data_IF_594405156578
#
_entry.id   IF_594405156578
#
_cell.length_a   1.000
_cell.length_b   1.000
_cell.length_c   1.000
_cell.angle_alpha   90.00
_cell.angle_beta   90.00
_cell.angle_gamma   90.00
#
_symmetry.space_group_name_H-M   'P 1'
#
loop_
_entity.id
_entity.type
_entity.pdbx_description
1 polymer ?
#
# COMPACT_ATOMS: atom_id res chain seq x y z
N UNK A 1 -40.58 -1.11 -38.81
CA UNK A 1 -39.55 0.22 -39.32
C UNK A 1 -39.52 0.33 -37.59
N UNK A 2 -38.72 -0.63 -36.55
CA UNK A 2 -38.58 -0.52 -35.24
C UNK A 2 -37.65 -0.19 -34.94
N UNK A 3 -36.70 0.49 -34.79
CA UNK A 3 -35.44 1.14 -34.47
C UNK A 3 -35.02 0.58 -32.82
N UNK A 4 -34.84 -0.49 -32.22
CA UNK A 4 -34.12 -0.55 -31.41
C UNK A 4 -32.61 -0.09 -31.18
N UNK A 5 -32.54 1.29 -31.03
CA UNK A 5 -31.67 1.53 -29.92
C UNK A 5 -31.55 0.94 -28.78
N UNK A 6 -30.04 -0.16 -28.80
CA UNK A 6 -29.34 -0.85 -27.85
C UNK A 6 -28.86 0.15 -26.84
N UNK A 7 -29.04 0.86 -25.91
CA UNK A 7 -28.29 1.76 -25.27
C UNK A 7 -27.54 0.57 -24.22
N UNK A 8 -26.29 0.57 -25.16
CA UNK A 8 -25.26 -0.17 -24.31
C UNK A 8 -24.00 1.09 -23.17
N UNK A 9 -25.66 1.25 -21.96
CA UNK A 9 -24.74 1.73 -21.14
C UNK A 9 -23.24 0.80 -20.66
N UNK A 10 -22.04 0.82 -20.85
CA UNK A 10 -21.05 0.73 -20.88
C UNK A 10 -20.68 0.50 -19.75
N UNK A 11 -20.63 -0.25 -18.72
CA UNK A 11 -20.23 -1.06 -17.50
C UNK A 11 -18.93 -0.78 -17.59
N UNK A 12 -18.13 -0.56 -17.43
CA UNK A 12 -16.67 -0.19 -16.82
C UNK A 12 -16.35 -1.22 -16.11
N UNK A 13 -15.57 -1.72 -17.16
CA UNK A 13 -14.63 -2.94 -16.53
C UNK A 13 -13.58 -2.90 -15.52
N UNK A 14 -13.34 -2.60 -14.04
CA UNK A 14 -12.54 -2.26 -13.11
C UNK A 14 -10.96 -3.13 -13.49
N UNK A 15 -11.23 -3.98 -13.62
CA UNK A 15 -9.87 -4.45 -14.47
C UNK A 15 -9.49 -4.36 -15.30
N UNK A 16 -10.34 -4.08 -16.48
CA UNK A 16 -9.93 -3.22 -17.84
C UNK A 16 -9.24 -1.60 -17.45
N UNK A 17 -10.22 -1.08 -17.01
CA UNK A 17 -9.22 0.05 -16.87
C UNK A 17 -7.99 0.12 -16.12
N UNK A 18 -7.57 -0.48 -15.18
CA UNK A 18 -6.72 -0.86 -14.24
C UNK A 18 -5.35 -1.19 -15.39
N UNK A 19 -6.03 -2.15 -16.21
CA UNK A 19 -4.80 -2.86 -17.17
C UNK A 19 -4.41 -1.22 -18.34
N UNK A 20 -5.39 -1.09 -18.59
CA UNK A 20 -5.01 0.58 -19.25
C UNK A 20 -4.21 1.39 -18.48
N UNK A 21 -4.46 1.61 -17.36
CA UNK A 21 -3.51 2.29 -16.72
C UNK A 21 -1.89 1.71 -17.13
N UNK A 22 -1.74 0.81 -16.85
CA UNK A 22 -0.19 0.22 -16.82
C UNK A 22 -0.06 -0.10 -18.48
N UNK A 23 -0.66 0.71 -19.42
CA UNK A 23 -0.55 0.53 -20.66
C UNK A 23 -0.13 -0.81 -21.25
N UNK A 24 -1.44 -1.72 -20.64
CA UNK A 24 -1.78 -3.09 -20.72
C UNK A 24 -2.88 -3.51 -21.31
N UNK A 25 -3.12 -3.88 -22.54
CA UNK A 25 -4.48 -4.32 -23.44
C UNK A 25 -4.25 -5.78 -23.04
N UNK A 26 -3.66 -6.78 -23.34
CA UNK A 26 -3.54 -8.39 -22.81
C UNK A 26 -1.92 -8.36 -21.98
N UNK A 27 -1.92 -9.66 -21.72
CA UNK A 27 -0.65 -9.80 -21.38
C UNK A 27 0.98 -9.82 -22.05
N UNK A 28 0.68 -10.05 -23.36
CA UNK A 28 1.67 -10.09 -24.51
C UNK A 28 1.78 -8.44 -24.97
N UNK A 29 0.55 -7.82 -24.64
CA UNK A 29 0.80 -6.74 -25.52
C UNK A 29 0.76 -5.29 -24.82
N UNK A 30 1.64 -4.46 -24.88
CA UNK A 30 2.31 -3.39 -24.07
C UNK A 30 2.48 -2.38 -25.13
N UNK A 31 1.14 -1.36 -24.46
CA UNK A 31 1.74 -0.18 -24.82
C UNK A 31 3.35 0.69 -23.98
N UNK A 32 4.65 0.72 -24.85
CA UNK A 32 5.54 0.95 -24.02
C UNK A 32 6.02 2.22 -23.55
N UNK A 33 4.96 3.53 -23.88
CA UNK A 33 5.19 4.57 -23.54
C UNK A 33 4.21 4.87 -22.12
N UNK A 34 3.27 4.16 -22.05
CA UNK A 34 2.31 3.94 -20.87
C UNK A 34 3.38 3.37 -19.76
N UNK A 35 3.28 2.40 -20.41
CA UNK A 35 4.31 1.38 -19.66
C UNK A 35 5.46 1.52 -18.50
N UNK A 36 6.42 2.34 -19.20
CA UNK A 36 7.48 2.78 -19.08
C UNK A 36 7.03 3.85 -17.64
N UNK A 37 6.24 4.78 -18.35
CA UNK A 37 5.68 6.28 -17.46
C UNK A 37 5.42 5.65 -16.30
N UNK A 38 4.51 4.49 -15.99
CA UNK A 38 4.08 3.74 -14.97
C UNK A 38 4.76 3.61 -14.02
N UNK A 39 5.69 2.46 -14.72
CA UNK A 39 6.92 1.64 -13.85
C UNK A 39 7.65 3.10 -13.16
N UNK A 40 8.01 4.07 -13.91
CA UNK A 40 8.62 5.31 -13.60
C UNK A 40 7.77 5.95 -12.50
N UNK A 41 6.89 5.68 -11.80
CA UNK A 41 6.19 6.27 -10.90
C UNK A 41 6.60 5.08 -9.40
N UNK A 42 6.77 3.89 -10.22
CA UNK A 42 7.05 2.77 -8.96
C UNK A 42 8.96 2.97 -8.54
N UNK A 43 9.74 3.68 -9.41
CA UNK A 43 10.65 4.07 -8.76
C UNK A 43 10.32 5.06 -7.85
N UNK A 44 10.13 4.95 -6.38
CA UNK A 44 11.03 5.55 -5.42
C UNK A 44 12.31 5.60 -5.60
N UNK A 45 12.72 7.17 -5.31
CA UNK A 45 13.94 7.35 -5.32
C UNK A 45 14.21 6.63 -4.08
N UNK A 46 15.29 5.72 -3.34
CA UNK A 46 15.08 4.89 -2.27
C UNK A 46 15.48 6.23 -1.73
N UNK A 47 14.81 6.55 0.12
CA UNK A 47 14.72 7.48 1.09
C UNK A 47 16.04 7.00 1.59
N UNK A 48 17.32 8.23 1.76
CA UNK A 48 18.95 8.09 2.23
C UNK A 48 18.65 6.98 3.28
N UNK A 49 19.32 6.64 3.76
CA UNK A 49 19.45 5.61 4.91
C UNK A 49 19.29 6.14 5.90
N UNK A 50 19.70 7.51 5.86
CA UNK A 50 19.66 8.15 7.23
C UNK A 50 18.16 9.08 7.46
N UNK A 51 17.44 8.56 7.06
CA UNK A 51 15.83 9.24 7.47
C UNK A 51 15.55 8.56 8.97
N UNK A 52 14.79 9.23 9.86
CA UNK A 52 14.71 9.56 10.86
C UNK A 52 13.13 8.57 11.39
N UNK A 53 13.37 7.64 12.03
CA UNK A 53 12.40 6.61 12.07
C UNK A 53 10.45 7.39 12.67
N UNK A 54 10.51 8.06 12.62
CA UNK A 54 9.21 8.84 12.68
C UNK A 54 9.07 9.39 11.82
N UNK A 55 9.73 10.05 11.26
CA UNK A 55 9.11 10.59 9.29
C UNK A 55 8.99 9.60 8.50
N UNK A 56 9.69 8.73 8.50
CA UNK A 56 9.54 6.98 7.90
C UNK A 56 7.94 6.68 8.05
N UNK A 57 7.63 6.26 9.31
CA UNK A 57 6.24 6.03 9.52
C UNK A 57 5.40 7.27 9.06
N UNK A 58 5.36 8.28 9.21
CA UNK A 58 4.68 9.66 8.79
C UNK A 58 4.47 9.84 7.40
N UNK A 59 5.13 9.06 6.71
CA UNK A 59 5.01 8.85 5.15
C UNK A 59 4.45 7.74 4.49
N UNK A 60 4.98 6.61 5.47
CA UNK A 60 4.18 5.21 5.10
C UNK A 60 2.82 5.26 5.42
N UNK A 61 2.82 5.99 6.52
CA UNK A 61 0.83 6.09 6.52
C UNK A 61 0.10 7.22 6.01
N UNK A 62 0.51 8.19 5.60
CA UNK A 62 0.13 9.11 5.14
C UNK A 62 -0.11 9.45 3.44
N UNK A 63 1.20 9.01 3.21
CA UNK A 63 1.26 8.74 1.78
C UNK A 63 1.75 7.48 1.07
N UNK A 64 2.23 6.64 1.58
CA UNK A 64 2.23 5.57 0.92
C UNK A 64 0.95 4.67 1.55
N UNK A 65 0.50 4.57 2.61
CA UNK A 65 -0.72 4.31 3.00
C UNK A 65 -1.75 3.85 1.72
N UNK A 66 -2.15 4.95 1.09
CA UNK A 66 -3.02 4.71 -0.14
C UNK A 66 -2.74 3.71 -1.04
N UNK A 67 -1.42 4.83 -1.20
CA UNK A 67 -0.82 3.93 -2.43
C UNK A 67 -0.46 2.29 -2.23
N UNK A 68 -0.07 1.76 -1.05
CA UNK A 68 -0.30 0.55 -0.70
C UNK A 68 -1.50 -0.27 -1.07
N UNK A 69 -2.39 0.58 -0.38
CA UNK A 69 -3.86 -0.21 -0.78
C UNK A 69 -4.35 -0.17 -2.45
N UNK A 70 -4.18 0.62 -3.11
CA UNK A 70 -3.85 0.99 -4.43
C UNK A 70 -3.15 -0.28 -5.59
N UNK A 71 -1.93 -0.45 -4.94
CA UNK A 71 -0.86 -1.33 -5.51
C UNK A 71 -1.61 -2.66 -5.35
N UNK A 72 -1.78 -2.76 -4.21
CA UNK A 72 -2.43 -4.02 -4.21
C UNK A 72 -3.79 -4.57 -4.70
N UNK A 73 -5.04 -3.25 -5.23
CA UNK A 73 -6.06 -3.51 -6.25
C UNK A 73 -5.52 -3.60 -7.01
N UNK A 74 -4.27 -2.94 -8.02
CA UNK A 74 -3.69 -3.21 -9.33
C UNK A 74 -3.01 -4.34 -9.22
N UNK A 75 -2.40 -5.36 -8.02
CA UNK A 75 -1.67 -6.26 -8.44
C UNK A 75 -2.94 -7.45 -8.36
N UNK A 76 -4.14 -7.55 -7.64
CA UNK A 76 -5.39 -8.17 -7.75
C UNK A 76 -5.70 -8.32 -9.24
N UNK A 77 -5.84 -7.18 -9.95
CA UNK A 77 -6.31 -7.31 -11.17
C UNK A 77 -5.48 -7.42 -12.09
N UNK A 78 -4.14 -7.61 -12.06
CA UNK A 78 -2.95 -7.96 -12.91
C UNK A 78 -2.60 -9.62 -12.63
N UNK A 79 -3.02 -10.25 -11.34
CA UNK A 79 -3.06 -11.40 -11.10
C UNK A 79 -3.84 -12.05 -11.68
N UNK A 80 -5.01 -11.12 -11.57
CA UNK A 80 -6.49 -11.88 -12.80
C UNK A 80 -6.38 -12.37 -14.34
N UNK A 81 -5.41 -11.24 -14.45
CA UNK A 81 -5.61 -11.37 -16.15
C UNK A 81 -4.12 -12.64 -16.26
N UNK A 82 -3.55 -12.32 -15.47
CA UNK A 82 -2.16 -13.90 -15.72
C UNK A 82 -2.85 -14.96 -15.17
N UNK A 83 -3.25 -14.78 -14.26
CA UNK A 83 -4.30 -16.41 -14.55
C UNK A 83 -4.72 -17.20 -15.46
N UNK A 84 -5.53 -16.15 -15.95
CA UNK A 84 -5.93 -16.14 -17.36
C UNK A 84 -5.20 -16.50 -18.36
N UNK A 85 -3.96 -15.94 -19.08
CA UNK A 85 -3.31 -15.79 -19.83
C UNK A 85 -2.19 -17.15 -19.65
N UNK A 86 -1.77 -17.67 -17.98
CA UNK A 86 -0.78 -18.87 -17.75
C UNK A 86 -1.41 -19.35 -17.03
N UNK A 87 -2.48 -20.06 -17.38
CA UNK A 87 -3.50 -21.38 -16.42
C UNK A 87 -2.80 -22.89 -17.27
N UNK A 88 -1.96 -22.78 -17.77
CA UNK A 88 -0.90 -24.14 -17.86
C UNK A 88 0.61 -23.55 -18.34
N UNK A 89 0.75 -22.68 -17.81
CA UNK A 89 2.31 -22.93 -16.95
C UNK A 89 2.45 -22.80 -15.71
N UNK A 90 3.41 -24.33 -15.23
CA UNK A 90 3.72 -24.53 -13.98
C UNK A 90 4.80 -23.42 -13.07
N UNK A 91 4.81 -22.69 -14.12
CA UNK A 91 5.84 -21.57 -13.21
C UNK A 91 5.04 -20.43 -12.38
N UNK A 92 3.67 -20.69 -13.14
CA UNK A 92 3.05 -19.45 -12.60
C UNK A 92 2.28 -20.32 -11.24
N UNK A 93 2.31 -18.45 -10.66
CA UNK A 93 1.60 -18.78 -8.81
C UNK A 93 0.06 -18.91 -8.92
N UNK A 94 -0.51 -20.41 -9.20
CA UNK A 94 -1.74 -20.50 -9.30
C UNK A 94 -2.20 -20.19 -7.96
N UNK A 95 -3.37 -19.33 -7.59
CA UNK A 95 -4.18 -19.18 -6.23
C UNK A 95 -3.30 -17.79 -6.37
N UNK A 96 -2.83 -16.84 -6.74
CA UNK A 96 -2.59 -15.71 -6.36
C UNK A 96 -3.51 -14.88 -6.18
N UNK A 97 -4.26 -14.62 -7.32
CA UNK A 97 -5.27 -13.92 -7.23
C UNK A 97 -6.18 -14.10 -5.49
N UNK A 98 -6.39 -15.14 -4.89
CA UNK A 98 -6.85 -15.25 -3.72
C UNK A 98 -5.65 -14.66 -2.46
N UNK A 99 -5.01 -15.14 -3.09
CA UNK A 99 -3.60 -14.46 -1.67
C UNK A 99 -3.67 -13.13 -2.09
N UNK A 100 -3.68 -12.38 -3.23
CA UNK A 100 -3.89 -11.02 -2.30
C UNK A 100 -5.13 -10.58 -2.33
N UNK A 101 -6.15 -10.95 -2.66
CA UNK A 101 -7.38 -10.60 -2.23
C UNK A 101 -7.39 -10.91 -0.39
N UNK A 102 -7.19 -12.04 -0.04
CA UNK A 102 -6.80 -12.10 1.43
C UNK A 102 -6.23 -10.94 1.86
N UNK A 103 -5.29 -10.97 1.30
CA UNK A 103 -3.99 -10.02 2.15
C UNK A 103 -4.48 -8.42 2.02
N UNK A 104 -5.23 -7.68 0.84
CA UNK A 104 -6.23 -6.40 0.64
C UNK A 104 -6.89 -6.47 1.70
N UNK A 105 -7.87 -7.30 1.42
CA UNK A 105 -9.12 -7.74 3.12
C UNK A 105 -8.56 -7.44 4.43
N UNK A 106 -7.31 -8.07 4.98
CA UNK A 106 -6.61 -8.06 5.78
C UNK A 106 -6.01 -6.89 6.11
N UNK A 107 -5.52 -5.66 5.07
CA UNK A 107 -4.74 -4.55 5.38
C UNK A 107 -6.16 -3.74 5.39
N UNK A 108 -6.90 -3.70 4.83
CA UNK A 108 -7.98 -2.85 4.86
C UNK A 108 -8.60 -3.19 6.69
N UNK A 109 -8.79 -4.21 7.01
CA UNK A 109 -9.19 -4.39 8.51
C UNK A 109 -8.04 -3.77 9.44
N UNK A 110 -6.91 -4.47 9.12
CA UNK A 110 -5.63 -3.29 10.51
C UNK A 110 -5.83 -1.83 9.91
N UNK A 111 -6.20 -1.52 8.82
CA UNK A 111 -5.93 0.32 9.08
C UNK A 111 -7.30 0.62 9.50
N UNK A 112 -8.48 0.24 9.36
CA UNK A 112 -9.85 0.42 10.29
C UNK A 112 -9.51 0.15 11.94
N UNK A 113 -8.98 -0.80 11.93
CA UNK A 113 -8.40 -0.79 13.61
C UNK A 113 -7.37 0.32 14.07
N UNK A 114 -6.56 0.16 13.00
CA UNK A 114 -5.52 1.88 13.37
C UNK A 114 -6.41 2.94 13.87
N UNK A 115 -6.82 3.25 12.57
CA UNK A 115 -7.68 4.52 12.70
C UNK A 115 -8.79 4.82 14.06
N UNK A 116 -9.33 3.58 14.22
CA UNK A 116 -10.66 3.55 15.54
C UNK A 116 -9.65 3.79 16.52
N UNK A 117 -7.77 2.92 16.77
CA UNK A 117 -6.98 3.11 18.13
C UNK A 117 -6.72 4.70 18.07
N UNK A 118 -6.14 4.99 16.72
CA UNK A 118 -5.71 6.90 17.08
C UNK A 118 -6.84 7.69 17.37
N UNK A 119 -8.37 6.94 17.16
CA UNK A 119 -9.26 8.15 17.44
C UNK A 119 -9.63 8.07 19.47
N UNK A 120 -9.30 7.21 19.60
CA UNK A 120 -9.35 6.98 21.06
C UNK A 120 -8.21 6.88 22.28
N UNK A 121 -7.17 8.37 22.12
CA UNK A 121 -6.14 8.13 22.21
C UNK A 121 -6.26 7.85 24.39
N UNK A 122 -5.39 7.23 24.12
CA UNK A 122 -5.37 6.39 26.02
C UNK A 122 -6.05 5.08 25.78
N UNK A 123 -6.24 4.24 24.50
CA UNK A 123 -6.54 3.05 24.44
C UNK A 123 -6.09 2.01 24.89
N UNK A 124 -6.58 1.13 25.48
CA UNK A 124 -6.64 0.07 26.69
C UNK A 124 -5.76 -0.81 26.00
N UNK A 125 -4.77 -1.72 26.86
CA UNK A 125 -3.98 -2.64 26.64
C UNK A 125 -4.48 -3.56 25.74
N UNK A 126 -6.05 -4.26 25.26
CA UNK A 126 -6.64 -4.73 24.39
C UNK A 126 -6.53 -4.50 23.00
N UNK A 127 -6.38 -3.14 22.61
CA UNK A 127 -6.37 -2.63 21.25
C UNK A 127 -5.07 -2.40 20.40
N UNK A 128 -3.73 -2.43 21.40
CA UNK A 128 -2.34 -2.64 20.83
C UNK A 128 -2.14 -3.80 21.15
N UNK A 129 -3.00 -4.95 21.85
CA UNK A 129 -2.95 -6.58 21.76
C UNK A 129 -3.71 -6.66 20.77
N UNK A 130 -4.37 -6.66 20.15
CA UNK A 130 -5.28 -7.03 18.60
C UNK A 130 -4.66 -6.01 18.09
N UNK A 131 -3.84 -4.78 16.95
CA UNK A 131 -3.15 -4.53 16.73
C UNK A 131 -2.07 -5.30 16.03
N UNK A 132 -0.97 -5.86 17.16
CA UNK A 132 -0.16 -6.99 16.61
C UNK A 132 -0.38 -8.13 16.46
N UNK A 133 -1.91 -8.64 16.77
CA UNK A 133 -2.25 -9.88 16.22
C UNK A 133 -2.36 -9.45 14.70
N UNK A 134 -3.36 -8.43 14.18
CA UNK A 134 -3.15 -7.93 12.53
C UNK A 134 -1.81 -7.98 12.49
N UNK A 135 -0.54 -7.72 12.72
CA UNK A 135 0.77 -7.60 12.10
C UNK A 135 1.06 -8.93 11.92
N UNK A 136 0.59 -9.86 12.76
CA UNK A 136 0.94 -11.48 12.83
C UNK A 136 0.28 -12.04 11.64
N UNK A 137 -0.66 -11.55 11.43
CA UNK A 137 -1.98 -12.33 10.47
C UNK A 137 -0.71 -11.40 8.89
N UNK A 138 -0.89 -10.39 8.58
CA UNK A 138 -0.18 -9.67 7.63
C UNK A 138 1.15 -10.22 7.22
N UNK A 139 2.36 -10.20 8.46
CA UNK A 139 3.32 -11.08 8.02
C UNK A 139 3.24 -11.97 7.26
N UNK A 140 2.13 -12.96 7.54
CA UNK A 140 1.78 -14.59 7.56
C UNK A 140 1.55 -14.44 6.10
N UNK A 141 0.67 -13.10 5.81
CA UNK A 141 0.00 -13.27 4.48
C UNK A 141 1.23 -12.82 3.39
N UNK A 142 2.23 -11.74 3.79
CA UNK A 142 3.36 -11.17 2.87
C UNK A 142 4.69 -13.03 2.99
N UNK A 143 4.70 -13.63 3.65
CA UNK A 143 5.16 -14.42 3.79
C UNK A 143 4.95 -15.76 2.90
N UNK A 144 3.59 -16.26 2.80
CA UNK A 144 2.84 -16.85 1.79
C UNK A 144 3.43 -16.06 0.64
N UNK A 145 3.10 -15.19 0.34
CA UNK A 145 3.19 -14.08 -1.12
C UNK A 145 4.80 -14.28 -1.43
N UNK A 146 5.29 -14.15 -0.55
CA UNK A 146 7.26 -14.58 -1.19
C UNK A 146 7.16 -15.62 -1.20
N UNK A 147 6.51 -16.84 -0.80
CA UNK A 147 7.18 -18.50 -1.62
C UNK A 147 6.13 -18.70 -2.78
N UNK A 148 4.87 -18.22 -2.90
CA UNK A 148 4.38 -18.60 -4.28
C UNK A 148 5.11 -18.14 -5.14
N UNK A 149 5.48 -16.60 -5.16
CA UNK A 149 6.05 -16.13 -6.18
C UNK A 149 7.66 -16.11 -6.48
N UNK A 150 8.64 -17.25 -5.24
CA UNK A 150 9.59 -17.17 -5.31
C UNK A 150 10.32 -16.06 -5.18
N UNK A 151 10.12 -15.36 -3.99
CA UNK A 151 10.76 -13.94 -3.75
C UNK A 151 10.71 -12.75 -4.73
N UNK A 152 9.43 -12.70 -5.28
CA UNK A 152 9.21 -12.21 -6.28
C UNK A 152 10.05 -12.10 -8.08
N UNK A 153 10.66 -13.08 -7.66
CA UNK A 153 11.77 -13.44 -8.99
C UNK A 153 10.79 -13.95 -10.04
N UNK A 154 10.41 -13.18 -11.28
CA UNK A 154 10.02 -13.43 -12.33
C UNK A 154 11.11 -14.37 -13.16
N UNK A 155 9.93 -15.81 -13.86
CA UNK A 155 10.80 -16.21 -14.65
C UNK A 155 11.77 -16.03 -15.88
N UNK A 156 12.64 -16.36 -16.81
CA UNK A 156 13.07 -15.59 -17.99
C UNK A 156 12.03 -15.66 -19.16
N UNK A 157 11.07 -16.25 -19.45
CA UNK A 157 10.20 -15.63 -20.17
C UNK A 157 8.80 -15.09 -19.64
N UNK A 158 8.40 -14.61 -18.54
CA UNK A 158 7.42 -14.01 -17.62
C UNK A 158 7.47 -13.15 -18.97
N UNK A 159 5.91 -12.51 -19.13
CA UNK A 159 5.66 -11.64 -20.16
C UNK A 159 5.74 -10.47 -18.81
N UNK A 160 5.20 -8.90 -19.83
CA UNK A 160 5.74 -7.79 -18.95
C UNK A 160 4.15 -7.94 -18.01
N UNK A 161 3.11 -8.24 -17.89
CA UNK A 161 2.40 -8.18 -16.92
C UNK A 161 2.41 -8.64 -15.86
N UNK A 162 3.25 -10.03 -15.97
CA UNK A 162 3.99 -10.96 -14.78
C UNK A 162 4.96 -9.92 -14.19
N UNK A 163 5.63 -9.65 -14.70
CA UNK A 163 7.23 -9.06 -14.14
C UNK A 163 6.25 -7.63 -13.61
N UNK A 164 5.76 -7.16 -14.00
CA UNK A 164 5.19 -5.76 -13.39
C UNK A 164 4.14 -6.20 -11.73
N UNK A 165 3.55 -7.31 -11.86
CA UNK A 165 2.96 -7.96 -10.53
C UNK A 165 3.71 -7.91 -9.98
N UNK A 166 4.67 -8.83 -9.82
CA UNK A 166 6.06 -9.00 -9.33
C UNK A 166 6.38 -7.96 -8.78
N UNK A 167 7.35 -6.50 -9.34
CA UNK A 167 7.12 -5.53 -9.02
C UNK A 167 6.08 -5.10 -7.51
N UNK A 168 4.97 -5.13 -8.21
CA UNK A 168 4.24 -4.23 -7.61
C UNK A 168 3.81 -4.46 -6.26
N UNK A 169 3.96 -6.49 -6.01
CA UNK A 169 4.02 -7.41 -4.29
C UNK A 169 5.32 -6.76 -3.77
N UNK A 170 6.34 -6.91 -4.35
CA UNK A 170 7.58 -6.27 -3.53
C UNK A 170 7.59 -4.90 -3.49
N UNK A 171 6.76 -3.97 -3.87
CA UNK A 171 6.82 -2.63 -3.36
C UNK A 171 5.88 -2.82 -2.29
N UNK A 172 4.82 -3.70 -2.40
CA UNK A 172 3.94 -3.88 -1.40
C UNK A 172 4.60 -3.97 -0.14
N UNK A 173 5.15 -5.61 -0.05
CA UNK A 173 6.21 -5.97 0.69
C UNK A 173 6.74 -5.45 1.57
N UNK A 174 7.76 -4.51 0.86
CA UNK A 174 9.01 -3.63 1.87
C UNK A 174 7.65 -2.13 2.50
N UNK A 175 7.60 -1.85 1.62
CA UNK A 175 6.87 -1.11 2.48
C UNK A 175 5.67 -1.00 3.36
N UNK A 176 4.68 -2.60 3.51
CA UNK A 176 3.75 -3.09 4.76
C UNK A 176 5.00 -3.45 5.56
N UNK A 177 6.27 -4.22 5.53
CA UNK A 177 6.70 -4.82 6.51
C UNK A 177 7.31 -3.85 7.09
N UNK A 178 7.90 -2.54 6.61
CA UNK A 178 8.41 -1.47 6.81
C UNK A 178 7.71 -0.92 8.21
N UNK A 179 6.71 -0.52 7.68
CA UNK A 179 5.43 -0.31 8.62
C UNK A 179 5.27 -1.07 9.85
N UNK A 180 4.75 -1.92 9.32
CA UNK A 180 4.39 -2.65 10.92
C UNK A 180 5.65 -2.97 11.68
N UNK A 181 7.31 -2.97 10.84
CA UNK A 181 8.44 -3.37 12.01
C UNK A 181 8.93 -1.82 12.59
N UNK A 182 8.04 -0.49 12.47
CA UNK A 182 8.15 0.40 13.00
C UNK A 182 7.26 0.61 13.89
N UNK A 183 6.03 0.55 13.84
CA UNK A 183 4.66 0.47 14.51
C UNK A 183 4.96 -0.67 15.83
N UNK A 184 5.82 -1.68 15.64
CA UNK A 184 5.89 -2.65 16.78
C UNK A 184 7.14 -1.78 17.55
N UNK A 185 7.59 -1.61 17.06
CA UNK A 185 9.09 -0.88 17.91
C UNK A 185 8.28 0.55 18.38
N UNK A 186 7.28 0.80 18.59
CA UNK A 186 6.52 1.68 19.23
C UNK A 186 6.60 3.26 18.82
N UNK A 187 7.16 2.84 17.58
CA UNK A 187 7.43 4.70 17.02
C UNK A 187 6.06 5.23 16.28
N UNK A 188 5.88 6.16 16.75
CA UNK A 188 4.31 7.16 16.96
C UNK A 188 3.36 6.94 17.74
N UNK A 189 4.11 6.09 18.99
CA UNK A 189 2.58 5.90 19.69
C UNK A 189 3.48 7.68 21.22
N UNK A 190 4.49 7.86 20.75
CA UNK A 190 5.02 8.66 21.76
C UNK A 190 4.74 10.48 21.53
N UNK A 191 4.42 10.94 20.27
CA UNK A 191 4.28 12.01 19.90
C UNK A 191 3.51 13.05 21.01
N UNK A 192 4.75 13.95 21.39
CA UNK A 192 3.90 14.59 22.93
C UNK A 192 2.63 15.66 22.18
N UNK A 193 1.83 16.05 22.95
CA UNK A 193 0.94 16.97 22.27
C UNK A 193 1.39 18.53 22.20
N UNK A 194 2.59 18.33 22.07
CA UNK A 194 3.14 20.10 21.75
C UNK A 194 2.82 20.62 20.68
N UNK A 195 1.23 21.68 20.52
CA UNK A 195 1.50 22.30 19.82
C UNK A 195 0.38 23.45 20.33
N UNK A 196 0.09 23.58 21.57
CA UNK A 196 -1.11 24.05 22.57
C UNK A 196 -0.21 24.96 23.53
N UNK A 197 1.00 25.11 23.78
CA UNK A 197 0.97 26.15 24.93
C UNK A 197 1.42 27.37 23.79
N UNK A 198 0.53 28.20 23.79
CA UNK A 198 0.32 29.32 23.10
C UNK A 198 1.35 30.28 24.32
N UNK A 199 2.55 31.03 24.78
CA UNK A 199 2.94 31.86 24.79
C UNK A 199 1.63 32.51 26.03
N UNK A 200 2.30 32.09 27.60
CA UNK A 200 1.95 33.23 27.98
C UNK A 200 3.31 33.82 28.69
N UNK A 201 3.75 35.02 27.90
CA UNK A 201 5.04 35.79 27.94
C UNK A 201 5.05 36.69 29.34
N UNK A 202 5.41 36.36 30.62
CA UNK A 202 5.34 37.24 31.64
C UNK A 202 6.32 38.30 31.49
N UNK A 203 6.23 39.12 30.65
CA UNK A 203 7.28 40.39 31.02
C UNK A 203 7.20 41.54 29.65
N UNK A 204 6.47 42.26 30.37
CA UNK A 204 6.67 44.03 29.98
C UNK A 204 5.96 44.97 31.09
N UNK A 205 6.65 46.03 31.58
CA UNK A 205 8.13 46.61 31.74
C UNK A 205 8.08 47.44 32.89
N UNK A 206 9.07 47.24 33.15
CA UNK A 206 9.56 48.07 34.87
C UNK A 206 9.26 48.85 35.80
N UNK A 207 10.16 48.87 36.85
CA UNK A 207 10.00 50.01 38.03
C UNK A 207 10.02 51.73 38.04
N UNK A 208 9.25 52.50 38.05
CA UNK A 208 9.73 53.50 38.20
C UNK A 208 10.09 54.06 39.36
N UNK A 209 11.41 54.66 39.55
CA UNK A 209 11.63 55.21 41.11
C UNK A 209 12.32 56.31 40.65
N UNK A 210 12.02 56.94 41.45
CA UNK A 210 12.66 58.98 42.11
C UNK A 210 13.04 59.78 41.42
N UNK A 211 12.14 60.75 41.98
CA UNK A 211 12.74 62.15 42.21
C UNK A 211 11.63 62.77 43.86
#
# INVERSE_FOLDING_TARGET
>A
MASHRSDKTSRQDPQAETLERWGVSQCDAVDRSVFNAGLSTLIEIDCPASEDPERRLARLLREEGEAIRRRLEDAVALARAGERAHRTDDLWPHGLVDELDDLLQDLEAHDAHEAFARSAPGAPSALAAGLKEDHGILAARLEALRRSTRGYEAPAHACAVWRLLYVLCLKVDRALAERMRLEDAGIGDTAPQSYGAVILSPNKVRPEAAA
#
